data_IF_981469749353
#
_entry.id   IF_981469749353
#
_cell.length_a   1.000
_cell.length_b   1.000
_cell.length_c   1.000
_cell.angle_alpha   90.00
_cell.angle_beta   90.00
_cell.angle_gamma   90.00
#
_symmetry.space_group_name_H-M   'P 1'
#
loop_
_entity.id
_entity.type
_entity.pdbx_description
1 polymer ?
#
# COMPACT_ATOMS: atom_id res chain seq x y z
N UNK A 1 -10.28 13.46 -30.93
CA UNK A 1 -9.00 12.87 -30.10
C UNK A 1 -8.12 13.23 -29.22
N UNK A 2 -7.94 14.45 -28.95
CA UNK A 2 -6.25 14.88 -28.21
C UNK A 2 -5.37 14.20 -27.76
N UNK A 3 -4.43 13.56 -28.69
CA UNK A 3 -3.42 13.09 -28.25
C UNK A 3 -2.53 13.77 -26.72
N UNK A 4 -2.43 13.47 -25.73
CA UNK A 4 -1.62 14.22 -24.51
C UNK A 4 -0.41 14.29 -24.92
N UNK A 5 0.30 15.16 -25.08
CA UNK A 5 1.83 15.42 -24.88
C UNK A 5 2.51 14.22 -23.91
N UNK A 6 3.64 13.46 -24.65
CA UNK A 6 3.96 12.67 -23.93
C UNK A 6 5.04 13.00 -23.20
N UNK A 7 5.11 14.32 -22.84
CA UNK A 7 5.97 15.12 -21.76
C UNK A 7 5.54 15.00 -20.54
N UNK A 8 3.93 15.09 -21.36
CA UNK A 8 3.31 15.83 -19.46
C UNK A 8 2.83 14.64 -18.78
N UNK A 9 3.09 13.20 -19.62
CA UNK A 9 1.96 12.09 -19.08
C UNK A 9 2.93 11.39 -17.95
N UNK A 10 3.96 11.43 -18.14
CA UNK A 10 4.98 11.22 -16.35
C UNK A 10 4.27 12.06 -15.40
N UNK A 11 4.80 13.64 -15.21
CA UNK A 11 4.42 14.36 -14.07
C UNK A 11 3.26 13.92 -13.63
N UNK A 12 2.56 13.76 -14.48
CA UNK A 12 0.55 13.95 -14.38
C UNK A 12 0.67 12.79 -13.60
N UNK A 13 1.20 11.42 -14.25
CA UNK A 13 0.83 10.52 -13.58
C UNK A 13 1.86 10.52 -11.91
N UNK A 14 2.93 10.58 -11.95
CA UNK A 14 3.64 11.05 -10.78
C UNK A 14 2.74 11.51 -9.63
N UNK A 15 2.44 12.92 -9.78
CA UNK A 15 1.45 13.50 -9.48
C UNK A 15 0.01 12.62 -8.90
N UNK A 16 -0.70 11.86 -9.47
CA UNK A 16 -1.83 10.94 -9.01
C UNK A 16 -1.67 9.76 -8.02
N UNK A 17 -0.57 9.23 -8.64
CA UNK A 17 0.23 8.59 -7.09
C UNK A 17 0.27 8.82 -6.08
N UNK A 18 0.79 10.27 -5.92
CA UNK A 18 1.16 10.88 -4.42
C UNK A 18 -0.12 11.01 -3.96
N UNK A 19 -1.31 11.66 -5.03
CA UNK A 19 -2.88 11.76 -4.22
C UNK A 19 -3.23 10.47 -4.04
N UNK A 20 -2.81 9.62 -4.95
CA UNK A 20 -3.62 7.78 -4.31
C UNK A 20 -3.15 7.82 -2.67
N UNK A 21 -1.65 7.78 -2.77
CA UNK A 21 -0.87 7.23 -1.48
C UNK A 21 -1.05 8.30 -0.55
N UNK A 22 -1.64 9.78 -0.63
CA UNK A 22 -1.97 10.59 0.36
C UNK A 22 -3.68 10.04 1.06
N UNK A 23 -4.56 9.60 -0.21
CA UNK A 23 -5.54 9.60 0.17
C UNK A 23 -5.80 8.35 0.76
N UNK A 24 -4.95 7.29 0.44
CA UNK A 24 -5.07 5.88 0.83
C UNK A 24 -4.87 6.06 2.41
N UNK A 25 -3.67 6.38 3.10
CA UNK A 25 -3.17 6.66 4.07
C UNK A 25 -4.35 7.38 5.09
N UNK A 26 -4.99 8.89 4.72
CA UNK A 26 -5.88 9.45 4.86
C UNK A 26 -7.54 8.75 5.68
N UNK A 27 -7.42 7.83 4.51
CA UNK A 27 -9.03 6.95 4.66
C UNK A 27 -8.39 5.85 5.69
N UNK A 28 -7.04 4.97 5.56
CA UNK A 28 -7.17 4.25 6.49
C UNK A 28 -6.93 5.04 7.66
N UNK A 29 -6.49 5.95 8.10
CA UNK A 29 -6.58 6.27 9.14
C UNK A 29 -7.70 6.73 9.56
N UNK A 30 -8.55 7.68 9.21
CA UNK A 30 -9.79 7.47 9.84
C UNK A 30 -10.61 6.33 10.01
N UNK A 31 -10.36 5.12 9.32
CA UNK A 31 -10.57 4.11 9.58
C UNK A 31 -10.11 3.61 10.97
N UNK A 32 -9.10 3.64 11.11
CA UNK A 32 -8.42 3.27 11.96
C UNK A 32 -9.21 3.79 13.40
N UNK A 33 -9.36 4.97 13.49
CA UNK A 33 -10.00 5.69 14.83
C UNK A 33 -11.24 5.46 14.67
N UNK A 34 -12.43 4.96 14.31
CA UNK A 34 -13.74 4.83 14.22
C UNK A 34 -13.85 3.09 14.28
N UNK A 35 -13.21 2.31 13.94
CA UNK A 35 -13.45 0.68 13.96
C UNK A 35 -12.79 0.51 15.50
N UNK A 36 -13.41 -0.44 16.08
CA UNK A 36 -13.00 -1.03 17.58
C UNK A 36 -12.12 -2.18 16.76
N UNK A 37 -12.36 -3.28 16.08
CA UNK A 37 -11.57 -4.20 15.78
C UNK A 37 -11.12 -4.22 14.19
N UNK A 38 -9.57 -3.37 13.95
CA UNK A 38 -9.21 -2.92 12.54
C UNK A 38 -9.29 -4.72 11.78
N UNK A 39 -10.30 -4.49 10.73
CA UNK A 39 -10.28 -5.68 9.93
C UNK A 39 -8.76 -5.72 9.10
N UNK A 40 -8.15 -5.13 9.33
CA UNK A 40 -6.66 -4.91 8.75
C UNK A 40 -5.74 -4.72 9.71
N UNK A 41 -4.79 -5.69 10.05
CA UNK A 41 -3.88 -5.64 10.86
C UNK A 41 -2.83 -4.58 11.02
N UNK A 42 -2.46 -3.81 9.38
CA UNK A 42 -1.47 -3.44 9.19
C UNK A 42 -2.30 -2.57 7.99
N UNK A 43 -1.73 -1.06 7.89
CA UNK A 43 -2.00 -0.08 6.59
C UNK A 43 -1.93 -1.14 5.32
N UNK A 44 -0.58 -2.19 4.83
CA UNK A 44 -0.21 -2.38 3.67
C UNK A 44 -1.12 -2.98 3.11
N UNK A 45 -2.59 -3.67 3.70
CA UNK A 45 -3.11 -4.67 3.02
C UNK A 45 -4.80 -3.84 2.58
N UNK A 46 -4.80 -2.25 2.60
CA UNK A 46 -6.05 -1.61 2.85
C UNK A 46 -6.00 -0.99 1.78
N UNK A 47 -6.22 -1.04 0.45
CA UNK A 47 -6.25 -0.52 -1.03
C UNK A 47 -7.04 0.70 -0.83
N UNK A 48 -7.05 1.94 -1.93
CA UNK A 48 -7.75 2.54 -1.69
C UNK A 48 -9.52 2.81 -2.09
N UNK A 49 -9.93 1.72 -2.54
CA UNK A 49 -11.29 1.68 -2.98
C UNK A 49 -11.57 0.65 -1.87
N UNK A 50 -10.84 -0.10 -1.16
CA UNK A 50 -11.96 -0.34 0.37
C UNK A 50 -11.94 -0.15 1.19
N UNK A 51 -11.03 0.94 1.78
CA UNK A 51 -11.08 2.04 2.67
C UNK A 51 -12.05 2.87 2.17
N UNK A 52 -12.33 3.44 1.13
CA UNK A 52 -13.25 4.23 0.69
C UNK A 52 -14.32 3.47 1.06
N UNK A 53 -14.85 2.20 0.67
CA UNK A 53 -16.11 1.36 0.88
C UNK A 53 -16.18 1.55 1.98
N UNK A 54 -15.44 1.01 3.15
CA UNK A 54 -15.77 0.91 4.40
C UNK A 54 -16.30 2.31 5.11
N UNK A 55 -15.34 3.39 5.02
CA UNK A 55 -15.79 4.63 4.97
C UNK A 55 -17.18 5.17 4.92
N UNK A 56 -17.66 4.60 3.51
CA UNK A 56 -18.62 4.88 2.57
C UNK A 56 -19.82 4.05 3.84
N UNK A 57 -19.63 2.89 4.28
CA UNK A 57 -20.72 1.90 4.58
C UNK A 57 -20.61 3.15 6.53
N UNK A 58 -19.67 2.95 6.77
CA UNK A 58 -19.43 3.83 8.29
C UNK A 58 -20.42 5.51 7.77
N UNK A 59 -20.48 6.12 7.30
CA UNK A 59 -21.14 7.05 6.88
C UNK A 59 -22.88 6.72 7.06
N UNK A 60 -23.48 5.85 6.60
CA UNK A 60 -24.83 5.11 6.23
C UNK A 60 -25.20 4.02 8.04
N UNK A 61 -24.01 4.02 8.45
CA UNK A 61 -24.34 3.44 9.51
C UNK A 61 -24.62 4.32 11.16
N UNK A 62 -25.76 3.92 11.19
CA UNK A 62 -26.15 5.49 12.38
C UNK A 62 -26.07 5.08 14.06
N UNK A 63 -25.45 3.79 14.14
CA UNK A 63 -24.93 3.41 15.38
C UNK A 63 -23.28 3.52 15.60
N UNK A 64 -23.32 4.21 14.31
CA UNK A 64 -21.60 3.65 14.01
C UNK A 64 -20.43 5.11 14.69
N UNK A 65 -19.43 4.85 14.84
CA UNK A 65 -18.47 5.88 15.86
C UNK A 65 -18.64 7.12 14.82
N UNK A 66 -18.64 7.48 13.83
CA UNK A 66 -18.39 8.18 13.01
C UNK A 66 -19.75 8.96 13.11
N UNK A 67 -21.22 8.54 12.69
CA UNK A 67 -22.56 9.31 13.11
C UNK A 67 -22.06 10.73 13.85
N UNK A 68 -22.09 10.71 15.22
CA UNK A 68 -21.66 11.81 15.93
C UNK A 68 -20.85 12.52 15.47
N UNK A 69 -19.90 12.29 14.77
CA UNK A 69 -18.58 13.02 14.33
C UNK A 69 -19.15 14.03 13.56
N UNK A 70 -19.97 13.62 12.36
CA UNK A 70 -20.46 14.37 11.16
C UNK A 70 -21.87 14.80 11.07
N UNK A 71 -21.98 16.08 10.52
CA UNK A 71 -23.57 16.48 10.62
C UNK A 71 -23.68 16.01 9.39
N UNK A 72 -25.43 15.50 8.70
CA UNK A 72 -26.18 15.48 7.79
C UNK A 72 -25.34 15.31 6.23
N UNK A 73 -25.27 16.92 6.18
CA UNK A 73 -24.75 17.56 5.21
C UNK A 73 -23.44 16.95 4.52
N UNK A 74 -22.73 17.37 5.68
CA UNK A 74 -21.36 17.06 5.30
C UNK A 74 -21.30 15.33 5.66
N UNK A 75 -21.38 14.33 5.59
CA UNK A 75 -21.55 13.38 5.37
C UNK A 75 -22.09 13.43 3.84
N UNK A 76 -22.97 13.45 3.44
CA UNK A 76 -23.54 12.94 2.17
C UNK A 76 -21.84 13.20 1.28
N UNK A 77 -21.59 14.45 1.70
CA UNK A 77 -20.81 15.49 1.03
C UNK A 77 -19.18 14.49 1.06
N UNK A 78 -19.08 13.43 1.97
CA UNK A 78 -18.41 12.85 2.82
C UNK A 78 -17.91 11.94 1.58
N UNK A 79 -19.46 11.36 1.98
CA UNK A 79 -19.79 9.87 0.42
C UNK A 79 -19.52 10.23 -0.56
N UNK A 80 -20.15 11.32 -1.47
CA UNK A 80 -19.84 11.94 -2.62
C UNK A 80 -18.22 12.11 -2.54
N UNK A 81 -17.69 12.50 -2.17
CA UNK A 81 -15.95 13.02 -2.24
C UNK A 81 -15.48 11.73 -2.22
N UNK A 82 -15.63 10.27 -1.47
CA UNK A 82 -14.93 9.10 -1.08
C UNK A 82 -15.47 8.41 -2.68
N UNK A 83 -16.48 8.34 -2.98
CA UNK A 83 -17.20 8.26 -4.26
C UNK A 83 -15.59 8.43 -5.53
N UNK A 84 -15.81 9.82 -5.32
CA UNK A 84 -15.21 10.40 -6.43
C UNK A 84 -14.02 9.99 -6.49
N UNK A 85 -12.80 10.10 -5.25
CA UNK A 85 -11.58 9.71 -5.02
C UNK A 85 -11.37 8.32 -5.56
N UNK A 86 -11.87 7.91 -6.21
CA UNK A 86 -11.75 6.31 -7.25
C UNK A 86 -11.33 6.59 -8.44
N UNK A 87 -11.75 7.66 -8.98
CA UNK A 87 -11.42 8.35 -10.26
C UNK A 87 -9.79 8.17 -10.50
N UNK A 88 -9.66 9.06 -9.44
CA UNK A 88 -7.55 9.25 -9.07
C UNK A 88 -7.24 7.62 -9.31
N UNK A 89 -7.38 6.82 -8.44
CA UNK A 89 -7.20 5.10 -8.66
C UNK A 89 -7.15 4.41 -9.49
N UNK A 90 -8.16 4.74 -9.97
CA UNK A 90 -9.25 4.38 -11.49
C UNK A 90 -7.60 4.88 -12.74
N UNK A 91 -7.49 6.03 -13.23
CA UNK A 91 -6.98 7.09 -13.50
C UNK A 91 -5.33 6.16 -13.42
N UNK A 92 -5.10 6.14 -11.98
CA UNK A 92 -3.48 5.11 -12.22
C UNK A 92 -3.54 4.13 -12.30
N UNK A 93 -4.55 3.16 -11.88
CA UNK A 93 -4.54 1.77 -12.51
C UNK A 93 -4.02 1.47 -14.02
N UNK A 94 -5.24 2.32 -14.98
CA UNK A 94 -4.75 2.04 -16.03
C UNK A 94 -4.07 3.03 -16.57
N UNK A 95 -3.37 3.66 -16.10
CA UNK A 95 -2.47 4.74 -16.73
C UNK A 95 -3.10 5.50 -17.68
N UNK A 96 -4.42 6.40 -17.68
CA UNK A 96 -5.14 6.91 -18.26
C UNK A 96 -4.26 8.10 -18.50
N UNK A 97 -4.15 8.50 -19.91
CA UNK A 97 -3.58 10.00 -20.44
C UNK A 97 -4.24 11.28 -19.49
N UNK A 98 -3.93 12.69 -18.68
CA UNK A 98 -4.60 13.62 -18.25
C UNK A 98 -4.65 14.73 -19.09
N UNK A 99 -5.82 15.32 -19.19
CA UNK A 99 -5.56 16.69 -19.33
C UNK A 99 -5.40 17.46 -18.57
N UNK A 100 -4.87 18.71 -18.71
CA UNK A 100 -4.57 19.78 -17.43
C UNK A 100 -5.83 19.82 -16.94
N UNK A 101 -7.30 20.09 -17.43
CA UNK A 101 -8.52 20.15 -16.77
C UNK A 101 -8.66 19.04 -16.22
N UNK A 102 -8.39 17.95 -16.54
CA UNK A 102 -8.87 16.35 -15.56
C UNK A 102 -7.80 16.75 -14.33
N UNK A 103 -6.77 17.02 -14.44
CA UNK A 103 -5.31 16.91 -13.42
C UNK A 103 -6.06 18.47 -12.66
N UNK A 104 -6.62 19.61 -12.79
CA UNK A 104 -7.13 20.36 -12.07
C UNK A 104 -8.29 19.76 -11.04
N UNK A 105 -9.49 19.45 -11.63
CA UNK A 105 -10.32 18.84 -11.10
C UNK A 105 -10.14 17.53 -9.79
N UNK A 106 -9.13 16.75 -10.42
CA UNK A 106 -8.43 15.87 -9.29
C UNK A 106 -7.89 16.54 -7.94
N UNK A 107 -7.33 17.78 -8.79
CA UNK A 107 -6.25 18.10 -7.34
C UNK A 107 -7.31 18.51 -6.98
N UNK A 108 -8.73 19.52 -6.94
CA UNK A 108 -9.13 20.20 -6.06
C UNK A 108 -10.21 19.39 -5.64
N UNK A 109 -10.44 18.45 -5.84
CA UNK A 109 -11.12 16.84 -5.23
C UNK A 109 -10.02 16.53 -3.97
N UNK A 110 -8.91 16.21 -4.16
CA UNK A 110 -7.60 15.27 -3.50
C UNK A 110 -7.56 16.19 -2.48
N UNK A 111 -7.60 17.60 -2.21
CA UNK A 111 -7.16 18.74 -1.54
C UNK A 111 -8.39 18.84 -0.80
N UNK A 112 -9.94 18.92 -1.36
CA UNK A 112 -11.05 19.10 -0.43
C UNK A 112 -11.18 17.80 0.22
N UNK A 113 -11.22 16.21 -0.13
CA UNK A 113 -11.30 15.00 0.10
C UNK A 113 -9.95 15.13 1.78
N UNK A 114 -8.81 15.23 1.63
CA UNK A 114 -7.73 15.51 2.92
C UNK A 114 -7.86 16.34 3.82
N UNK A 115 -8.48 17.71 3.39
CA UNK A 115 -9.09 18.67 4.56
C UNK A 115 -10.13 18.00 5.46
N UNK A 116 -11.38 17.25 4.84
CA UNK A 116 -11.81 16.84 5.61
C UNK A 116 -11.93 15.42 5.77
N UNK A 117 -11.17 14.77 5.74
CA UNK A 117 -10.41 13.53 6.24
C UNK A 117 -9.58 13.87 7.71
N UNK A 118 -8.99 14.65 7.49
CA UNK A 118 -8.13 14.96 8.52
C UNK A 118 -8.80 15.49 9.83
N UNK A 119 -9.88 16.92 9.46
CA UNK A 119 -10.77 17.07 10.35
C UNK A 119 -11.33 16.41 10.90
N UNK A 120 -11.83 15.06 10.42
CA UNK A 120 -13.00 14.04 10.63
C UNK A 120 -11.97 13.17 11.48
N UNK A 121 -10.24 13.06 11.68
CA UNK A 121 -9.46 12.37 12.13
C UNK A 121 -9.15 12.79 13.36
N UNK A 122 -9.43 14.18 13.48
CA UNK A 122 -8.96 14.53 14.52
C UNK A 122 -9.90 14.59 15.86
N UNK A 123 -10.96 14.73 14.94
CA UNK A 123 -12.69 14.84 15.75
C UNK A 123 -12.40 13.57 16.47
N UNK A 124 -12.14 12.63 15.65
CA UNK A 124 -12.18 10.91 16.07
C UNK A 124 -11.30 10.43 17.13
N UNK A 125 -9.98 10.61 16.87
CA UNK A 125 -8.84 10.64 17.76
C UNK A 125 -9.38 11.23 18.84
N UNK A 126 -9.47 12.90 19.11
CA UNK A 126 -10.01 13.29 20.63
C UNK A 126 -11.13 12.89 20.84
N UNK A 127 -12.24 12.49 20.77
CA UNK A 127 -13.58 11.87 21.39
C UNK A 127 -13.08 10.58 22.18
N UNK A 128 -11.80 9.40 21.35
CA UNK A 128 -12.02 8.46 21.66
C UNK A 128 -10.67 8.39 22.54
N UNK A 129 -9.69 9.49 22.46
CA UNK A 129 -8.77 9.59 23.22
C UNK A 129 -7.22 8.63 22.84
N UNK A 130 -7.12 8.55 21.23
CA UNK A 130 -6.39 8.11 20.22
C UNK A 130 -5.11 9.39 19.89
N UNK A 131 -4.02 8.96 20.51
CA UNK A 131 -2.71 10.20 20.18
C UNK A 131 -2.58 9.71 19.02
N UNK A 132 -1.82 8.94 19.03
CA UNK A 132 -0.93 8.32 17.80
C UNK A 132 -1.30 6.65 17.09
N UNK A 133 -1.14 6.24 15.96
CA UNK A 133 -1.27 4.92 15.73
C UNK A 133 -0.03 4.75 15.21
N UNK A 134 0.05 3.78 14.94
CA UNK A 134 1.39 2.84 14.36
C UNK A 134 1.08 2.63 12.67
N UNK A 135 1.96 3.09 12.00
CA UNK A 135 1.58 2.95 10.57
C UNK A 135 3.00 2.22 9.83
N UNK A 136 2.94 1.41 8.77
CA UNK A 136 3.76 0.98 8.13
C UNK A 136 4.19 1.39 6.87
N UNK A 137 4.99 2.05 6.86
CA UNK A 137 5.26 2.93 5.55
C UNK A 137 6.19 1.73 4.53
N UNK A 138 5.88 1.35 3.05
CA UNK A 138 6.81 0.53 2.41
C UNK A 138 7.71 1.40 2.05
N UNK A 139 8.64 1.12 2.52
CA UNK A 139 10.02 1.24 2.40
C UNK A 139 10.60 0.14 1.31
N UNK A 140 11.66 0.54 0.24
CA UNK A 140 11.76 -0.15 -0.89
C UNK A 140 13.12 -1.73 -0.29
N UNK A 141 13.60 -1.37 0.85
CA UNK A 141 14.71 -2.11 0.94
C UNK A 141 13.78 -3.94 2.09
N UNK A 142 13.70 -4.95 1.39
CA UNK A 142 13.13 -6.32 1.91
C UNK A 142 14.04 -6.72 3.21
N UNK A 143 14.62 -5.86 3.31
CA UNK A 143 16.01 -6.83 4.42
C UNK A 143 15.60 -6.11 5.80
N UNK A 144 15.19 -4.92 5.20
CA UNK A 144 15.13 -4.26 7.04
C UNK A 144 13.36 -4.31 7.73
N UNK A 145 13.73 -5.18 8.94
CA UNK A 145 12.33 -5.23 9.43
C UNK A 145 11.64 -4.18 9.35
N UNK A 146 9.71 -4.47 8.83
CA UNK A 146 8.62 -3.24 8.69
C UNK A 146 8.75 -2.91 9.86
N UNK A 147 9.64 -1.77 10.07
CA UNK A 147 9.25 -0.48 11.26
C UNK A 147 8.63 0.02 11.14
N UNK A 148 7.53 -0.15 12.32
CA UNK A 148 6.35 0.33 12.62
C UNK A 148 6.78 2.03 13.14
N UNK A 149 6.00 3.01 12.23
CA UNK A 149 6.41 4.35 12.66
C UNK A 149 4.82 4.79 13.27
N UNK A 150 5.51 5.66 14.21
CA UNK A 150 4.14 6.18 14.87
C UNK A 150 4.30 7.52 14.23
N UNK A 151 2.77 7.59 13.84
CA UNK A 151 2.02 9.07 13.58
C UNK A 151 1.58 9.13 14.82
N UNK A 152 1.90 10.32 14.93
CA UNK A 152 0.91 11.49 15.97
C UNK A 152 -0.60 12.20 15.30
N UNK A 153 -1.27 11.64 15.80
CA UNK A 153 -2.97 12.38 15.61
C UNK A 153 -3.27 13.65 16.04
N UNK A 154 -2.84 14.18 17.28
CA UNK A 154 -2.80 15.43 17.94
C UNK A 154 -1.87 16.45 17.42
N UNK A 155 -0.89 16.46 16.36
CA UNK A 155 -0.48 17.64 16.00
C UNK A 155 -1.29 18.50 14.98
N UNK A 156 0.03 19.42 14.68
CA UNK A 156 -0.74 20.16 13.97
C UNK A 156 -1.33 20.00 12.47
N UNK A 157 -0.50 19.02 11.70
CA UNK A 157 -0.44 18.70 10.34
C UNK A 157 -0.18 16.76 10.55
N UNK A 158 -1.65 16.12 10.12
CA UNK A 158 -1.03 14.55 10.14
C UNK A 158 -0.23 14.39 9.15
N UNK A 159 -0.60 14.97 7.79
CA UNK A 159 0.88 14.95 6.55
C UNK A 159 1.75 15.29 7.09
N UNK A 160 1.99 16.41 7.86
CA UNK A 160 3.62 16.64 7.98
C UNK A 160 3.94 15.86 8.79
N UNK A 161 3.41 14.59 10.44
CA UNK A 161 3.73 14.35 10.31
C UNK A 161 3.91 12.86 9.82
N UNK A 162 3.12 12.51 9.07
CA UNK A 162 3.49 11.69 8.13
C UNK A 162 5.28 11.56 7.31
N UNK A 163 5.18 12.59 6.57
CA UNK A 163 6.07 13.38 6.09
C UNK A 163 7.80 13.08 6.49
N UNK A 164 7.51 13.36 7.96
CA UNK A 164 8.92 13.51 8.79
C UNK A 164 8.79 12.24 8.99
N UNK A 165 8.11 11.26 9.18
CA UNK A 165 8.05 9.88 9.82
C UNK A 165 8.84 8.91 8.06
N UNK A 166 8.53 9.30 7.18
CA UNK A 166 9.01 9.26 5.79
C UNK A 166 10.30 9.83 5.88
N UNK A 167 11.02 10.91 6.11
CA UNK A 167 11.78 11.73 6.09
C UNK A 167 13.02 10.90 6.72
N UNK A 168 12.50 10.55 8.06
CA UNK A 168 13.19 9.87 8.88
C UNK A 168 13.85 8.54 8.48
N UNK A 169 13.52 7.41 7.79
CA UNK A 169 13.31 6.36 7.81
C UNK A 169 14.13 5.85 6.24
N UNK A 170 14.06 7.49 5.58
CA UNK A 170 15.02 7.50 4.49
C UNK A 170 16.55 7.70 4.70
N UNK A 171 16.60 8.77 5.32
CA UNK A 171 17.84 9.19 6.30
C UNK A 171 18.66 8.40 7.23
N UNK A 172 17.66 7.34 7.63
CA UNK A 172 18.60 5.97 8.36
C UNK A 172 18.53 5.21 7.71
N UNK A 173 18.13 5.19 6.17
CA UNK A 173 18.40 3.94 5.16
C UNK A 173 19.79 4.30 4.73
N UNK A 174 19.92 5.60 4.26
CA UNK A 174 21.13 6.39 3.77
C UNK A 174 22.39 6.68 4.63
N UNK A 175 22.04 6.28 6.52
CA UNK A 175 22.67 6.75 6.80
C UNK A 175 23.97 4.79 7.26
N UNK A 176 23.25 3.91 6.65
CA UNK A 176 23.83 2.62 6.07
C UNK A 176 25.47 3.13 5.85
N UNK A 177 26.34 2.28 6.84
CA UNK A 177 27.50 2.78 6.22
C UNK A 177 28.23 1.20 4.72
N UNK A 178 28.47 2.01 3.79
CA UNK A 178 29.04 1.03 2.78
C UNK A 178 30.07 0.18 3.25
N UNK A 179 29.91 -0.95 2.88
CA UNK A 179 31.34 -2.18 3.23
C UNK A 179 32.29 -1.55 3.48
N UNK A 180 33.08 -1.39 4.27
CA UNK A 180 34.43 -1.19 4.56
C UNK A 180 35.16 -1.47 3.71
N UNK A 181 36.18 -1.29 2.57
CA UNK A 181 36.54 -2.10 2.14
C UNK A 181 37.99 -1.67 2.93
N UNK A 182 38.65 -2.19 3.95
CA UNK A 182 39.70 -2.08 4.74
C UNK A 182 41.03 -2.07 3.42
N UNK A 183 41.46 -0.57 3.81
CA UNK A 183 43.07 -0.52 3.01
C UNK A 183 43.57 1.00 4.49
N UNK A 184 44.64 0.09 4.43
CA UNK A 184 45.26 0.78 5.91
C UNK A 184 46.53 2.05 5.40
N UNK A 185 47.07 2.29 6.59
CA UNK A 185 47.39 3.82 7.15
C UNK A 185 48.62 4.37 6.12
N UNK A 186 48.60 5.84 6.07
CA UNK A 186 50.05 6.11 5.80
C UNK A 186 50.19 7.73 6.59
N UNK A 187 50.78 7.61 6.94
CA UNK A 187 51.12 9.24 7.49
C UNK A 187 52.11 9.96 6.98
N UNK A 188 51.93 11.40 7.56
CA UNK A 188 52.93 12.44 7.23
C UNK A 188 52.59 13.57 6.36
N UNK A 189 52.06 14.76 6.73
CA UNK A 189 53.31 15.90 7.04
C UNK A 189 53.21 17.23 6.41
N UNK A 190 52.84 18.36 7.20
CA UNK A 190 53.29 19.68 6.81
C UNK A 190 53.11 20.66 6.12
N UNK A 191 52.15 21.82 6.64
CA UNK A 191 52.44 23.11 6.88
C UNK A 191 52.41 23.84 5.36
N UNK A 192 51.44 24.77 5.86
CA UNK A 192 51.89 26.36 5.54
C UNK A 192 51.87 27.52 4.21
N UNK A 193 50.59 27.79 3.83
CA UNK A 193 50.67 29.44 3.60
C UNK A 193 51.14 29.99 2.00
N UNK A 194 49.81 30.04 1.59
CA UNK A 194 50.06 31.24 0.67
C UNK A 194 48.25 31.76 0.33
N UNK A 195 48.05 32.66 1.06
CA UNK A 195 47.12 34.06 0.58
C UNK A 195 47.68 34.53 -0.79
N UNK A 196 46.80 35.82 -0.97
CA UNK A 196 46.65 36.25 -2.22
C UNK A 196 46.69 35.55 -3.66
N UNK A 197 45.65 35.21 -4.43
CA UNK A 197 45.31 35.99 -5.86
C UNK A 197 43.83 36.05 -5.89
N UNK A 198 42.94 36.98 -4.91
CA UNK A 198 41.50 36.98 -5.64
C UNK A 198 41.30 38.07 -6.01
N UNK A 199 41.07 38.46 -7.48
CA UNK A 199 40.08 39.23 -8.06
C UNK A 199 40.16 38.89 -9.97
N UNK A 200 39.01 39.35 -10.67
CA UNK A 200 38.98 38.98 -11.85
C UNK A 200 38.79 37.50 -11.96
N UNK A 201 37.82 36.52 -11.88
CA UNK A 201 37.25 35.60 -12.07
C UNK A 201 35.95 34.94 -11.42
N UNK A 202 35.46 35.76 -10.06
CA UNK A 202 34.11 35.86 -9.58
C UNK A 202 32.79 36.24 -10.36
N UNK A 203 32.61 36.76 -11.28
CA UNK A 203 31.90 37.55 -12.16
C UNK A 203 31.20 36.16 -12.72
N UNK A 204 31.81 35.45 -13.46
CA UNK A 204 31.10 34.41 -14.45
C UNK A 204 30.74 32.99 -13.66
N UNK A 205 31.16 33.12 -12.44
CA UNK A 205 30.56 31.62 -11.79
C UNK A 205 29.58 31.91 -10.35
N UNK A 206 29.02 32.89 -10.65
CA UNK A 206 27.78 33.12 -9.93
C UNK A 206 26.88 32.62 -10.61
N UNK A 207 26.52 32.91 -12.30
CA UNK A 207 25.46 32.34 -12.41
C UNK A 207 25.50 31.07 -13.48
N UNK A 208 26.53 30.15 -13.32
CA UNK A 208 26.32 28.92 -13.37
C UNK A 208 26.26 27.50 -11.89
N UNK A 209 25.97 28.21 -10.87
CA UNK A 209 25.79 27.56 -9.89
C UNK A 209 24.77 27.10 -9.95
N UNK A 210 23.61 28.08 -9.79
CA UNK A 210 21.96 27.35 -9.48
C UNK A 210 21.45 26.71 -10.73
N UNK A 211 22.13 26.74 -12.07
CA UNK A 211 21.73 26.19 -13.10
C UNK A 211 22.13 24.73 -13.13
N UNK A 212 23.34 24.18 -12.68
CA UNK A 212 23.91 22.49 -12.06
C UNK A 212 23.46 22.07 -11.31
N UNK A 213 22.48 23.13 -9.72
CA UNK A 213 22.12 22.76 -9.21
C UNK A 213 20.70 22.58 -9.17
N UNK A 214 19.96 22.64 -10.01
CA UNK A 214 18.97 22.51 -10.20
C UNK A 214 18.63 21.40 -11.89
N UNK A 215 19.75 21.05 -12.28
CA UNK A 215 20.37 19.72 -13.39
C UNK A 215 20.09 18.41 -12.19
N UNK A 216 20.80 18.83 -10.68
CA UNK A 216 21.00 17.68 -9.89
C UNK A 216 19.51 17.19 -9.81
N UNK A 217 18.85 18.38 -9.47
CA UNK A 217 18.09 18.19 -8.31
C UNK A 217 16.81 17.64 -9.21
N UNK A 218 16.90 17.87 -10.37
CA UNK A 218 16.20 17.30 -11.49
C UNK A 218 16.02 15.68 -11.92
N UNK A 219 17.83 15.53 -12.16
CA UNK A 219 18.12 14.15 -11.95
C UNK A 219 17.88 13.09 -11.45
N UNK A 220 18.13 13.34 -9.57
CA UNK A 220 17.69 12.56 -8.77
C UNK A 220 16.49 12.50 -8.28
N UNK A 221 15.49 13.62 -9.07
CA UNK A 221 13.87 13.10 -9.11
C UNK A 221 13.37 12.14 -9.62
N UNK A 222 14.13 12.63 -11.12
CA UNK A 222 13.38 11.04 -11.95
C UNK A 222 14.19 9.76 -11.66
N UNK A 223 15.03 9.28 -10.79
CA UNK A 223 15.82 8.51 -10.37
C UNK A 223 15.06 7.56 -9.01
N UNK A 224 14.34 8.83 -8.66
CA UNK A 224 13.55 8.06 -7.10
C UNK A 224 12.66 7.64 -7.66
N UNK A 225 11.49 8.58 -9.17
CA UNK A 225 10.81 8.05 -9.58
C UNK A 225 10.59 7.17 -10.51
N UNK A 226 11.63 6.55 -11.11
CA UNK A 226 12.12 4.97 -11.92
C UNK A 226 11.92 4.18 -10.64
N UNK A 227 12.75 4.12 -9.67
CA UNK A 227 12.86 3.16 -8.49
C UNK A 227 11.53 3.17 -7.71
N UNK A 228 10.65 4.25 -7.28
CA UNK A 228 9.25 4.00 -7.33
C UNK A 228 8.51 3.07 -7.79
N UNK A 229 8.52 3.03 -9.28
CA UNK A 229 7.70 2.72 -10.58
C UNK A 229 8.57 1.06 -10.68
N UNK A 230 9.49 1.04 -10.56
CA UNK A 230 10.39 -0.13 -10.39
C UNK A 230 10.02 -0.98 -9.02
N UNK A 231 9.87 -0.60 -8.20
CA UNK A 231 9.31 -1.40 -6.75
C UNK A 231 7.97 -1.19 -6.79
N UNK A 232 6.92 -1.31 -7.58
CA UNK A 232 5.70 -1.20 -7.45
C UNK A 232 5.19 -2.25 -8.30
N UNK A 233 6.16 -1.65 -9.59
CA UNK A 233 6.19 -2.89 -10.29
C UNK A 233 6.45 -4.22 -10.13
N UNK A 234 7.35 -4.72 -9.45
CA UNK A 234 8.24 -5.63 -8.72
C UNK A 234 7.02 -6.08 -7.89
N UNK A 235 6.43 -5.04 -6.86
CA UNK A 235 5.50 -5.54 -5.73
C UNK A 235 4.31 -6.38 -6.49
N UNK A 236 3.81 -5.88 -7.48
CA UNK A 236 2.50 -6.37 -8.80
C UNK A 236 2.84 -7.22 -9.01
N UNK A 237 4.42 -7.89 -9.60
CA UNK A 237 4.62 -9.31 -9.82
C UNK A 237 4.92 -10.12 -8.96
N UNK A 238 5.10 -9.85 -7.44
CA UNK A 238 4.97 -10.78 -6.22
C UNK A 238 3.66 -11.54 -5.91
N UNK A 239 3.02 -10.36 -5.92
CA UNK A 239 1.42 -10.29 -5.30
C UNK A 239 0.87 -11.33 -6.33
N UNK A 240 1.11 -11.19 -7.83
CA UNK A 240 0.64 -11.83 -8.82
C UNK A 240 0.89 -13.46 -8.59
N UNK A 241 2.53 -13.62 -8.21
CA UNK A 241 3.22 -14.86 -8.04
C UNK A 241 2.82 -15.67 -7.11
N UNK A 242 2.30 -14.48 -5.88
CA UNK A 242 1.56 -15.45 -4.88
C UNK A 242 0.22 -16.18 -4.78
N UNK A 243 -0.76 -15.12 -5.51
CA UNK A 243 -2.09 -15.12 -6.09
C UNK A 243 -1.92 -16.90 -6.78
N UNK A 244 -0.78 -17.01 -7.72
CA UNK A 244 -1.29 -18.22 -8.39
C UNK A 244 -0.51 -19.42 -7.89
N UNK A 245 0.04 -19.01 -6.51
CA UNK A 245 0.87 -20.11 -5.72
C UNK A 245 -0.20 -20.41 -5.30
N UNK A 246 -1.23 -19.85 -4.51
CA UNK A 246 -2.18 -19.86 -3.97
C UNK A 246 -3.19 -20.82 -4.48
N UNK A 247 -3.72 -20.36 -5.76
CA UNK A 247 -4.46 -21.29 -7.09
C UNK A 247 -3.80 -22.41 -7.14
N UNK A 248 -2.98 -22.84 -7.40
CA UNK A 248 -1.86 -23.70 -7.49
C UNK A 248 -2.46 -24.95 -6.57
N UNK A 249 -2.51 -24.57 -5.70
CA UNK A 249 -2.47 -25.29 -4.04
C UNK A 249 -4.01 -25.78 -4.26
N UNK A 250 -4.50 -24.50 -4.73
CA UNK A 250 -6.26 -25.09 -4.13
C UNK A 250 -6.56 -25.92 -5.67
N UNK A 251 -5.94 -25.75 -6.56
CA UNK A 251 -6.28 -27.25 -7.63
C UNK A 251 -5.64 -28.18 -6.70
N UNK A 252 -4.68 -28.31 -6.86
CA UNK A 252 -3.94 -29.99 -5.76
C UNK A 252 -5.19 -30.24 -4.92
N UNK A 253 -5.64 -29.32 -3.90
CA UNK A 253 -6.31 -29.75 -3.00
C UNK A 253 -7.86 -30.82 -3.87
N UNK A 254 -8.14 -29.67 -4.71
CA UNK A 254 -9.23 -30.25 -5.69
C UNK A 254 -9.27 -31.53 -6.34
N UNK A 255 -8.09 -32.13 -6.68
CA UNK A 255 -7.63 -33.15 -7.75
C UNK A 255 -6.92 -34.09 -6.55
N UNK A 256 -6.91 -33.71 -5.61
CA UNK A 256 -6.82 -34.98 -4.14
C UNK A 256 -7.76 -34.92 -4.04
N UNK A 257 -9.17 -33.86 -4.02
CA UNK A 257 -10.26 -34.47 -3.30
C UNK A 257 -10.83 -35.43 -4.26
N UNK A 258 -10.72 -35.39 -5.61
CA UNK A 258 -11.40 -35.81 -6.62
C UNK A 258 -10.27 -37.50 -7.01
N UNK A 259 -9.38 -37.95 -6.57
CA UNK A 259 -8.76 -39.05 -6.81
C UNK A 259 -9.29 -39.65 -5.04
N UNK A 260 -9.92 -39.08 -4.28
CA UNK A 260 -10.81 -40.08 -3.08
C UNK A 260 -12.10 -40.10 -3.52
N UNK A 261 -12.70 -38.99 -3.98
CA UNK A 261 -13.88 -39.95 -5.01
C UNK A 261 -14.52 -40.92 -5.58
N UNK A 262 -13.00 -40.97 -6.83
CA UNK A 262 -12.78 -42.05 -7.65
C UNK A 262 -12.74 -43.32 -6.77
N UNK A 263 -11.90 -43.54 -5.98
CA UNK A 263 -11.35 -44.44 -5.35
C UNK A 263 -12.63 -44.75 -4.53
N UNK A 264 -13.63 -43.95 -3.80
CA UNK A 264 -14.62 -44.47 -2.55
C UNK A 264 -15.73 -44.90 -3.92
N UNK A 265 -16.05 -44.50 -4.94
CA UNK A 265 -16.66 -45.25 -6.28
C UNK A 265 -16.26 -46.73 -6.32
N UNK A 266 -14.70 -46.22 -6.60
CA UNK A 266 -14.34 -47.93 -7.57
C UNK A 266 -14.71 -48.86 -6.36
N UNK A 267 -14.28 -48.61 -4.50
CA UNK A 267 -14.53 -49.17 -3.29
C UNK A 267 -16.26 -49.95 -3.10
N UNK A 268 -17.28 -48.87 -4.03
CA UNK A 268 -18.56 -48.85 -3.96
C UNK A 268 -18.86 -49.81 -4.80
N UNK A 269 -17.89 -49.80 -6.20
CA UNK A 269 -18.61 -50.66 -7.24
C UNK A 269 -17.90 -51.76 -7.51
N UNK A 270 -16.94 -52.34 -6.12
CA UNK A 270 -16.19 -53.68 -5.71
C UNK A 270 -17.43 -54.40 -4.77
N UNK A 271 -17.65 -53.57 -3.87
CA UNK A 271 -19.27 -54.10 -3.37
C UNK A 271 -20.22 -54.51 -4.03
N UNK A 272 -20.67 -53.84 -4.89
CA UNK A 272 -21.94 -54.14 -5.81
C UNK A 272 -21.51 -55.39 -6.34
N UNK A 273 -20.47 -55.06 -7.30
CA UNK A 273 -19.92 -56.45 -7.96
C UNK A 273 -20.16 -58.07 -6.79
N UNK A 274 -20.28 -57.72 -5.68
CA UNK A 274 -19.50 -58.75 -4.72
C UNK A 274 -20.92 -59.40 -4.34
N UNK A 275 -21.89 -58.55 -4.59
CA UNK A 275 -23.53 -58.70 -4.08
C UNK A 275 -24.14 -59.58 -4.35
N UNK A 276 -23.56 -60.53 -5.12
CA UNK A 276 -24.63 -62.34 -5.47
C UNK A 276 -23.99 -63.25 -5.34
N UNK A 277 -22.74 -62.84 -4.11
CA UNK A 277 -22.71 -64.06 -3.37
C UNK A 277 -22.53 -63.13 -1.58
N UNK A 278 -23.11 -63.68 -1.02
CA UNK A 278 -23.52 -63.55 0.63
C UNK A 278 -22.96 -62.36 0.99
N UNK A 279 -23.75 -61.73 1.86
CA UNK A 279 -24.10 -61.20 3.07
C UNK A 279 -23.21 -60.36 3.11
N UNK A 280 -22.58 -59.03 2.26
CA UNK A 280 -22.16 -58.12 2.70
C UNK A 280 -22.54 -57.27 4.23
N UNK A 281 -22.11 -57.78 5.35
CA UNK A 281 -22.31 -56.98 6.55
C UNK A 281 -22.70 -55.25 6.37
N UNK A 282 -23.78 -55.10 7.05
CA UNK A 282 -24.16 -53.62 7.39
C UNK A 282 -23.23 -53.30 8.35
N UNK A 283 -22.63 -53.31 9.28
CA UNK A 283 -21.18 -52.61 9.57
C UNK A 283 -20.39 -52.53 8.51
N UNK A 284 -20.04 -53.06 7.88
CA UNK A 284 -19.22 -52.53 7.04
C UNK A 284 -19.34 -51.40 5.77
N UNK A 285 -20.67 -51.50 5.53
CA UNK A 285 -21.36 -50.50 4.64
C UNK A 285 -21.51 -49.17 5.83
N UNK A 286 -21.51 -49.33 7.34
CA UNK A 286 -21.44 -47.92 8.10
C UNK A 286 -20.33 -47.70 8.06
N UNK A 287 -19.07 -48.51 8.68
CA UNK A 287 -17.96 -48.43 8.70
C UNK A 287 -17.31 -47.34 7.33
N UNK A 288 -17.37 -47.81 6.11
CA UNK A 288 -17.06 -47.26 4.85
C UNK A 288 -18.13 -45.00 5.25
N UNK A 289 -19.15 -45.46 5.21
CA UNK A 289 -19.38 -44.14 6.15
C UNK A 289 -19.30 -43.58 6.81
N UNK A 290 -18.90 -43.78 7.98
CA UNK A 290 -18.11 -42.62 8.86
C UNK A 290 -16.77 -42.43 8.81
N UNK A 291 -16.01 -43.28 8.09
CA UNK A 291 -14.82 -43.21 7.79
C UNK A 291 -14.78 -41.90 6.31
N UNK A 292 -15.76 -41.82 5.55
CA UNK A 292 -16.20 -41.26 4.24
C UNK A 292 -16.40 -39.39 5.39
N UNK A 293 -17.38 -39.80 6.29
CA UNK A 293 -17.80 -38.57 6.50
C UNK A 293 -17.03 -37.78 7.19
N UNK A 294 -16.16 -38.49 7.87
CA UNK A 294 -14.93 -37.96 9.21
C UNK A 294 -13.74 -37.26 8.01
N UNK A 295 -13.62 -37.86 7.13
CA UNK A 295 -12.56 -37.52 6.35
C UNK A 295 -13.09 -35.68 5.57
N UNK A 296 -14.23 -35.71 5.45
CA UNK A 296 -15.19 -34.22 4.67
C UNK A 296 -14.95 -32.98 5.92
N UNK A 297 -15.07 -33.48 6.83
CA UNK A 297 -14.44 -32.77 8.42
C UNK A 297 -12.68 -32.65 8.29
N UNK A 298 -11.88 -32.98 7.57
CA UNK A 298 -10.75 -33.01 8.02
C UNK A 298 -9.98 -32.12 6.98
N UNK A 299 -10.45 -31.99 5.74
CA UNK A 299 -10.41 -31.49 4.37
C UNK A 299 -11.08 -29.71 4.37
#
# INVERSE_FOLDING_TARGET
MQQSNPTEFIPNHCQLLEWQDTLEFFCFTLYYTIVQEPRWRCYQAAELCECAGELIKACRDESGKLYPLIQPKERRLLEGNLRQIRQIRHAVAHRLPQTERSMYLKKTLAEAAITRLERLIRASAARHGIRSMEWYPVTASREQNCQAVTIKLDGPSILSARQMSLGRLTAEATALPAPEEVRGPEKHSKKKKKEKNQNCQEDERLEQAPEKHEIDRHHNQLEFEDIAIYNRLRRRLEHLQNVLATRARQLEQIHQAKRYEEFALQQLTCISSQGDNDGVSSGFILAVLIVSASLVFYF
#
